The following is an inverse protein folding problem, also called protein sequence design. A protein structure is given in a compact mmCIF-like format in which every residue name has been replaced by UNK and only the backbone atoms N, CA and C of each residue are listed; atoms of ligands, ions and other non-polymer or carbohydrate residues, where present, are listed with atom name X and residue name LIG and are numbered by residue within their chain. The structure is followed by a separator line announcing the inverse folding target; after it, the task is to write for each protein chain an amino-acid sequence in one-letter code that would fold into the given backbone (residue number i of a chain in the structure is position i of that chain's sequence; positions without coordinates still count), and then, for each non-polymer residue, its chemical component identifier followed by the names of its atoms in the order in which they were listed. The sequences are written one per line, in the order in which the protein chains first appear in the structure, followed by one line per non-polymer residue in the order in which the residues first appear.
data_IF_127909146516
#
_entry.id   IF_127909146516
#
_cell.length_a   1.000
_cell.length_b   1.000
_cell.length_c   1.000
_cell.angle_alpha   90.00
_cell.angle_beta   90.00
_cell.angle_gamma   90.00
#
_symmetry.space_group_name_H-M   'P 1'
#
loop_
_entity.id
_entity.type
_entity.pdbx_description
1 polymer ?
#
# COMPACT_ATOMS: atom_id res chain seq x y z
N UNK A 1 -17.46 -5.87 -33.12
CA UNK A 1 -17.83 -6.28 -31.50
C UNK A 1 -16.19 -6.31 -30.91
N UNK A 2 -15.80 -5.29 -30.31
CA UNK A 2 -14.09 -5.70 -29.59
C UNK A 2 -14.71 -6.00 -27.92
N UNK A 3 -14.74 -6.97 -27.74
CA UNK A 3 -14.38 -7.45 -26.05
C UNK A 3 -12.93 -6.76 -25.41
N UNK A 4 -13.66 -5.91 -25.13
CA UNK A 4 -12.05 -5.43 -24.09
C UNK A 4 -12.68 -6.02 -22.69
N UNK A 5 -11.58 -7.35 -22.29
CA UNK A 5 -11.31 -8.08 -21.42
C UNK A 5 -10.60 -7.10 -19.86
N UNK A 6 -11.45 -6.74 -19.69
CA UNK A 6 -11.27 -5.84 -17.82
C UNK A 6 -10.65 -6.60 -17.18
N UNK A 7 -9.66 -6.91 -17.35
CA UNK A 7 -8.90 -7.02 -16.38
C UNK A 7 -8.47 -6.71 -14.69
N UNK A 8 -9.38 -7.24 -14.18
CA UNK A 8 -9.57 -7.08 -12.77
C UNK A 8 -7.69 -7.22 -11.99
N UNK A 9 -7.31 -6.31 -12.05
CA UNK A 9 -5.81 -6.80 -10.74
C UNK A 9 -6.63 -6.54 -9.61
N UNK A 10 -6.29 -8.03 -8.86
CA UNK A 10 -6.43 -7.92 -7.30
C UNK A 10 -4.88 -8.01 -7.13
N UNK A 11 -4.56 -7.01 -6.56
CA UNK A 11 -3.46 -6.56 -5.94
C UNK A 11 -3.48 -7.25 -4.11
N UNK A 12 -2.58 -8.05 -4.82
CA UNK A 12 -2.22 -8.53 -3.30
C UNK A 12 -1.40 -7.60 -2.15
N UNK A 13 -2.09 -6.65 -1.77
CA UNK A 13 -1.31 -6.38 -0.31
C UNK A 13 -0.92 -7.15 0.50
N UNK A 14 0.66 -7.34 0.74
CA UNK A 14 0.99 -8.81 1.76
C UNK A 14 1.40 -7.77 2.59
N UNK A 15 0.34 -8.39 3.94
CA UNK A 15 0.71 -7.07 5.44
C UNK A 15 2.43 -7.44 5.85
N UNK A 16 3.31 -5.91 5.82
CA UNK A 16 4.48 -6.17 6.19
C UNK A 16 4.30 -6.93 7.47
N UNK A 17 5.54 -8.02 7.42
CA UNK A 17 6.06 -8.85 8.40
C UNK A 17 6.69 -8.27 9.48
N UNK A 18 5.95 -7.43 10.70
CA UNK A 18 7.10 -7.02 12.08
C UNK A 18 7.64 -8.14 12.62
N UNK A 19 9.19 -8.18 12.78
CA UNK A 19 9.62 -8.59 13.38
C UNK A 19 9.93 -8.68 15.32
N UNK A 20 9.18 -8.54 16.11
CA UNK A 20 9.46 -8.37 17.34
C UNK A 20 10.29 -9.82 18.39
N UNK A 21 11.25 -9.38 18.51
CA UNK A 21 12.55 -9.37 19.56
C UNK A 21 11.95 -9.61 20.48
N UNK A 22 11.56 -11.11 21.23
CA UNK A 22 11.48 -11.08 23.02
C UNK A 22 12.18 -11.61 23.66
N UNK A 23 12.14 -10.45 24.76
CA UNK A 23 13.20 -11.24 25.73
C UNK A 23 12.17 -12.18 27.42
N UNK A 24 13.29 -13.42 26.81
CA UNK A 24 12.35 -13.90 28.19
C UNK A 24 12.85 -12.98 29.43
N UNK A 25 11.81 -13.17 30.43
CA UNK A 25 11.98 -13.09 31.67
C UNK A 25 11.06 -14.10 32.33
N UNK A 26 11.56 -14.42 33.97
CA UNK A 26 11.16 -15.87 34.28
C UNK A 26 10.05 -15.47 35.40
N UNK A 27 9.04 -16.54 35.81
CA UNK A 27 7.85 -16.52 35.61
C UNK A 27 7.58 -16.25 37.47
N UNK A 28 6.79 -15.34 38.41
CA UNK A 28 6.53 -15.56 39.36
C UNK A 28 4.58 -15.54 38.95
N UNK A 29 4.18 -16.58 39.74
CA UNK A 29 3.01 -16.71 39.73
C UNK A 29 1.88 -15.64 40.62
N UNK A 30 0.92 -15.20 40.17
CA UNK A 30 -0.09 -13.95 40.87
C UNK A 30 -1.02 -14.53 41.60
N UNK A 31 -1.84 -14.49 42.65
CA UNK A 31 -2.57 -14.19 43.35
C UNK A 31 -3.68 -13.43 42.88
N UNK A 32 -4.79 -14.15 43.21
CA UNK A 32 -6.25 -12.91 42.14
C UNK A 32 -6.06 -11.95 43.30
N UNK A 33 -5.84 -11.13 42.51
CA UNK A 33 -6.28 -9.44 42.83
C UNK A 33 -7.56 -8.89 42.00
N UNK A 34 -8.44 -8.49 43.15
CA UNK A 34 -9.52 -7.91 42.29
C UNK A 34 -9.32 -6.83 41.56
N UNK A 35 -9.85 -6.70 39.87
CA UNK A 35 -9.18 -5.89 39.31
C UNK A 35 -9.66 -4.14 39.47
N UNK A 36 -8.89 -3.65 40.20
CA UNK A 36 -9.28 -2.28 40.28
C UNK A 36 -8.58 -1.51 39.22
N UNK A 37 -8.49 -2.15 37.84
CA UNK A 37 -8.30 -1.24 37.04
C UNK A 37 -8.80 -0.53 35.68
N UNK A 38 -8.72 0.58 35.29
CA UNK A 38 -9.07 0.58 33.64
C UNK A 38 -9.08 0.20 32.60
N UNK A 39 -9.95 0.01 31.19
CA UNK A 39 -9.42 -0.54 30.57
C UNK A 39 -7.89 -0.86 29.87
N UNK A 40 -8.16 -1.83 29.19
CA UNK A 40 -6.61 -2.52 29.04
C UNK A 40 -6.62 -1.60 27.53
N UNK A 41 -5.25 -0.89 26.85
CA UNK A 41 -5.09 -0.51 25.95
C UNK A 41 -4.64 -1.61 24.80
N UNK A 42 -5.14 -1.43 23.45
CA UNK A 42 -3.98 -2.08 22.52
C UNK A 42 -3.06 -1.60 22.46
N UNK A 43 -1.82 -2.62 22.14
CA UNK A 43 -0.60 -2.55 21.66
C UNK A 43 -0.03 -1.40 20.44
N UNK A 44 -1.23 -1.79 19.82
CA UNK A 44 -0.74 -0.89 18.30
C UNK A 44 -2.10 -0.93 17.94
N UNK A 45 -2.86 0.10 17.43
CA UNK A 45 -4.32 -0.10 16.64
C UNK A 45 -4.25 1.15 15.09
N UNK A 46 -4.16 1.18 14.66
CA UNK A 46 -4.22 1.85 13.27
C UNK A 46 -5.44 2.11 12.12
N UNK A 47 -5.95 2.64 11.66
CA UNK A 47 -7.01 3.25 10.76
C UNK A 47 -6.61 3.93 9.67
N UNK A 48 -6.26 3.82 8.45
CA UNK A 48 -5.94 4.75 7.34
C UNK A 48 -6.43 4.43 6.17
N UNK A 49 -6.09 5.31 5.30
CA UNK A 49 -6.45 5.87 3.65
C UNK A 49 -5.39 5.00 2.93
N UNK A 50 -5.76 3.80 1.77
CA UNK A 50 -5.13 3.97 0.81
C UNK A 50 -5.54 4.12 0.13
N UNK A 51 -4.97 5.30 -1.15
CA UNK A 51 -5.51 5.44 -2.19
C UNK A 51 -4.23 4.60 -3.29
N UNK A 52 -5.08 4.01 -4.26
CA UNK A 52 -4.44 3.41 -5.10
C UNK A 52 -4.59 4.79 -6.47
N UNK A 53 -2.83 5.35 -6.83
CA UNK A 53 -3.20 6.64 -7.60
C UNK A 53 -3.13 5.97 -9.22
N UNK A 54 -2.54 4.77 -9.77
CA UNK A 54 -2.91 4.17 -11.34
C UNK A 54 -4.35 3.33 -10.59
N UNK A 55 -4.85 2.89 -10.19
CA UNK A 55 -6.47 2.60 -10.14
C UNK A 55 -7.20 3.50 -10.36
N UNK A 56 -6.83 4.20 -9.66
CA UNK A 56 -7.94 5.80 -9.08
C UNK A 56 -9.15 5.29 -8.49
N UNK A 57 -8.85 4.15 -7.03
CA UNK A 57 -9.81 3.71 -6.07
C UNK A 57 -9.12 4.10 -5.08
N UNK A 58 -10.19 3.67 -3.33
CA UNK A 58 -9.64 4.42 -2.36
C UNK A 58 -10.45 3.26 -1.41
N UNK A 59 -9.07 2.47 -0.65
CA UNK A 59 -9.84 1.81 0.50
C UNK A 59 -9.69 2.70 2.09
N UNK A 60 -10.53 1.80 2.97
CA UNK A 60 -9.53 2.07 4.10
C UNK A 60 -9.01 0.58 5.30
N UNK A 61 -8.16 0.58 5.41
CA UNK A 61 -7.11 -0.26 6.36
C UNK A 61 -7.41 -0.33 7.41
N UNK A 62 -7.27 -1.51 8.16
CA UNK A 62 -7.15 -1.51 9.70
C UNK A 62 -6.49 -2.77 10.11
N UNK A 63 -5.60 -2.21 11.38
CA UNK A 63 -4.45 -3.10 11.72
C UNK A 63 -4.87 -2.62 13.25
N UNK A 64 -4.60 -3.95 14.42
CA UNK A 64 -4.43 -3.47 15.44
C UNK A 64 -3.83 -5.20 16.34
N UNK A 65 -2.89 -5.26 17.72
CA UNK A 65 -2.07 -6.04 18.08
C UNK A 65 -2.74 -5.34 19.73
N UNK A 66 -3.29 -6.56 20.11
CA UNK A 66 -3.50 -6.60 21.77
C UNK A 66 -3.14 -8.09 22.15
N UNK A 67 -3.54 -8.23 23.34
CA UNK A 67 -3.29 -9.55 23.96
C UNK A 67 -4.73 -10.35 24.44
N UNK A 68 -4.88 -11.87 24.33
CA UNK A 68 -5.78 -12.54 24.38
C UNK A 68 -7.01 -12.33 24.07
N UNK A 69 -7.79 -11.50 23.26
CA UNK A 69 -8.86 -10.56 23.36
C UNK A 69 -9.72 -11.64 22.94
N UNK A 70 -11.33 -11.11 22.95
CA UNK A 70 -12.19 -12.39 22.36
C UNK A 70 -13.04 -11.65 21.64
N UNK A 71 -13.18 -10.45 21.90
CA UNK A 71 -13.93 -8.97 21.01
C UNK A 71 -13.70 -7.90 20.95
N UNK A 72 -13.73 -7.45 19.56
CA UNK A 72 -13.06 -6.19 19.33
C UNK A 72 -15.03 -5.42 18.43
N UNK A 73 -15.01 -4.27 18.05
CA UNK A 73 -15.68 -3.49 17.85
C UNK A 73 -14.76 -2.23 17.37
N UNK A 74 -15.49 -1.42 16.35
CA UNK A 74 -14.99 -0.24 15.85
C UNK A 74 -15.89 0.64 16.09
N UNK A 75 -16.15 1.68 16.59
CA UNK A 75 -17.18 3.11 16.56
C UNK A 75 -16.04 3.74 15.91
N UNK A 76 -17.40 4.49 14.96
CA UNK A 76 -16.77 5.66 14.22
C UNK A 76 -16.73 6.96 15.08
N UNK A 77 -16.44 8.48 14.43
CA UNK A 77 -16.76 9.70 15.17
C UNK A 77 -18.05 10.00 14.99
N UNK A 78 -19.12 9.11 14.62
CA UNK A 78 -20.36 9.76 14.68
C UNK A 78 -21.09 8.49 15.78
N UNK A 79 -20.54 7.72 16.56
CA UNK A 79 -21.35 6.89 17.34
C UNK A 79 -21.95 5.61 16.89
N UNK A 80 -21.18 5.20 15.67
CA UNK A 80 -21.99 4.19 14.81
C UNK A 80 -20.85 2.98 14.93
N UNK A 81 -21.00 1.89 15.08
CA UNK A 81 -20.53 0.59 15.06
C UNK A 81 -20.10 0.74 13.28
N UNK A 82 -19.26 0.45 13.48
CA UNK A 82 -18.44 -0.31 11.50
C UNK A 82 -17.92 -1.55 11.25
N UNK A 83 -17.29 -2.09 12.12
CA UNK A 83 -16.94 -3.62 12.21
C UNK A 83 -17.03 -4.09 13.91
N UNK A 84 -17.51 -5.28 13.76
CA UNK A 84 -17.57 -5.96 14.97
C UNK A 84 -16.73 -7.44 14.65
N UNK A 85 -16.23 -8.09 15.62
CA UNK A 85 -15.77 -9.36 15.64
C UNK A 85 -15.50 -10.16 17.20
N UNK A 86 -15.87 -11.78 16.71
CA UNK A 86 -16.25 -12.69 17.86
C UNK A 86 -15.67 -13.50 18.17
N UNK A 87 -14.26 -13.63 18.12
CA UNK A 87 -14.00 -15.44 19.01
C UNK A 87 -15.05 -16.40 19.04
N UNK A 88 -14.97 -17.57 18.28
CA UNK A 88 -15.37 -18.50 18.55
C UNK A 88 -14.99 -20.10 18.79
N UNK A 89 -15.85 -21.19 19.39
CA UNK A 89 -15.14 -22.15 20.13
C UNK A 89 -13.81 -21.88 21.05
N UNK A 90 -12.70 -22.45 20.86
CA UNK A 90 -11.29 -21.93 21.24
C UNK A 90 -11.01 -20.71 21.15
N UNK A 91 -11.16 -20.14 20.51
CA UNK A 91 -10.61 -18.60 20.43
C UNK A 91 -11.59 -17.55 21.55
N UNK A 92 -12.95 -18.01 21.97
CA UNK A 92 -13.49 -17.37 23.24
C UNK A 92 -12.60 -17.86 24.50
N UNK A 93 -11.73 -19.01 24.08
CA UNK A 93 -11.37 -19.44 25.70
C UNK A 93 -9.64 -18.94 25.90
N UNK A 94 -8.86 -18.98 24.47
CA UNK A 94 -7.49 -18.39 24.12
C UNK A 94 -7.15 -17.04 23.63
N UNK A 95 -8.35 -16.66 23.19
CA UNK A 95 -8.25 -15.50 22.64
C UNK A 95 -7.83 -15.41 21.40
N UNK A 96 -6.97 -14.09 20.81
CA UNK A 96 -6.62 -13.51 19.45
C UNK A 96 -5.94 -12.70 19.90
N UNK A 97 -4.73 -12.42 19.14
CA UNK A 97 -3.53 -10.99 19.19
C UNK A 97 -3.58 -10.16 18.67
N UNK A 98 -3.46 -10.34 16.94
CA UNK A 98 -3.59 -9.51 15.85
C UNK A 98 -4.91 -9.55 14.68
N UNK A 99 -5.23 -8.55 14.57
CA UNK A 99 -6.01 -8.63 13.55
C UNK A 99 -5.83 -7.73 12.31
N UNK A 100 -5.85 -8.09 11.16
CA UNK A 100 -5.73 -7.04 9.72
C UNK A 100 -6.51 -7.36 8.74
N UNK A 101 -7.11 -6.30 8.32
CA UNK A 101 -8.18 -6.27 7.44
C UNK A 101 -8.35 -5.21 5.98
N UNK A 102 -8.72 -5.28 5.55
CA UNK A 102 -8.84 -3.76 4.01
C UNK A 102 -10.41 -3.97 3.69
N UNK A 103 -10.87 -3.07 3.68
CA UNK A 103 -12.29 -2.92 2.75
C UNK A 103 -11.80 -2.45 1.22
N UNK A 104 -13.17 -2.95 1.12
CA UNK A 104 -12.72 -2.86 -0.70
C UNK A 104 -12.70 -1.48 -1.12
N UNK A 105 -11.92 -1.50 -2.24
CA UNK A 105 -11.04 -0.39 -2.60
C UNK A 105 -12.36 0.44 -4.06
N UNK A 106 -13.46 1.05 -3.61
CA UNK A 106 -14.19 1.25 -4.95
C UNK A 106 -13.49 2.35 -5.59
N UNK A 107 -13.56 2.32 -7.25
CA UNK A 107 -13.32 3.02 -8.20
C UNK A 107 -13.96 4.61 -7.64
N UNK A 108 -13.11 5.55 -7.73
CA UNK A 108 -13.33 7.18 -7.36
C UNK A 108 -14.45 7.34 -9.04
N UNK A 109 -14.34 6.55 -9.91
CA UNK A 109 -15.15 6.68 -10.80
C UNK A 109 -16.73 6.06 -10.82
N UNK A 110 -17.01 5.29 -9.97
CA UNK A 110 -18.07 4.79 -9.45
C UNK A 110 -18.73 5.34 -8.29
N UNK A 111 -17.51 5.55 -6.96
CA UNK A 111 -18.25 5.81 -6.11
C UNK A 111 -17.35 7.38 -5.82
N UNK A 112 -18.00 8.72 -5.82
CA UNK A 112 -17.75 9.91 -5.78
C UNK A 112 -16.92 9.63 -4.02
N UNK A 113 -15.50 10.60 -4.12
CA UNK A 113 -14.61 10.37 -3.17
C UNK A 113 -15.27 11.68 -2.20
N UNK A 114 -16.49 12.16 -2.20
CA UNK A 114 -17.28 12.63 -1.09
C UNK A 114 -18.18 12.01 -0.49
N UNK A 115 -18.25 11.06 -1.19
CA UNK A 115 -19.29 9.59 -0.57
C UNK A 115 -18.77 8.92 -0.15
N UNK A 116 -17.49 8.34 -0.15
CA UNK A 116 -16.36 7.51 0.37
C UNK A 116 -15.93 8.52 1.58
N UNK A 117 -15.22 9.54 1.36
CA UNK A 117 -15.11 10.63 2.73
C UNK A 117 -15.84 10.80 3.87
N UNK A 118 -17.69 10.76 2.84
CA UNK A 118 -18.64 10.89 4.24
C UNK A 118 -18.44 9.18 4.72
N UNK A 119 -18.76 8.26 4.28
CA UNK A 119 -18.81 7.18 4.75
C UNK A 119 -17.70 6.98 5.91
N UNK A 120 -16.75 7.42 5.84
CA UNK A 120 -15.23 7.51 6.66
C UNK A 120 -15.49 8.92 7.07
N UNK A 121 -16.10 9.36 8.02
CA UNK A 121 -15.46 10.78 8.56
C UNK A 121 -13.82 10.96 9.18
N UNK A 122 -12.78 11.92 8.89
CA UNK A 122 -11.88 12.30 9.37
C UNK A 122 -12.42 12.22 11.36
N UNK A 123 -11.53 11.79 11.73
CA UNK A 123 -11.44 11.61 13.66
C UNK A 123 -11.35 10.69 14.36
N UNK A 124 -11.46 10.98 15.42
CA UNK A 124 -11.14 9.14 16.10
C UNK A 124 -12.31 8.05 15.99
N UNK A 125 -12.05 6.87 16.63
CA UNK A 125 -12.57 5.98 15.72
C UNK A 125 -11.93 5.02 17.15
N UNK A 126 -13.06 4.46 17.98
CA UNK A 126 -13.07 4.01 19.27
C UNK A 126 -12.95 2.62 19.12
N UNK A 127 -12.10 1.50 19.51
CA UNK A 127 -11.40 0.42 18.86
C UNK A 127 -11.84 -0.12 21.14
N UNK A 128 -12.72 -0.87 20.96
CA UNK A 128 -13.35 -1.25 22.22
C UNK A 128 -13.71 -2.74 22.29
N UNK A 129 -13.22 -3.49 23.52
CA UNK A 129 -13.93 -4.95 23.28
C UNK A 129 -13.43 -5.90 24.84
N UNK A 130 -13.39 -6.98 24.56
CA UNK A 130 -13.10 -7.55 25.70
C UNK A 130 -12.20 -8.39 25.88
N UNK A 131 -11.45 -8.96 27.02
CA UNK A 131 -10.41 -10.32 27.14
C UNK A 131 -10.92 -11.56 27.79
N UNK A 132 -10.15 -12.63 27.06
CA UNK A 132 -10.84 -14.04 27.54
C UNK A 132 -11.81 -14.07 29.25
N UNK A 133 -10.77 -13.18 29.61
CA UNK A 133 -11.01 -12.58 31.22
C UNK A 133 -12.02 -11.57 31.41
N UNK A 134 -12.83 -11.26 30.50
CA UNK A 134 -13.51 -10.27 30.48
C UNK A 134 -13.57 -8.78 30.99
N UNK A 135 -11.91 -8.58 30.83
CA UNK A 135 -11.87 -7.13 31.04
C UNK A 135 -11.92 -6.33 29.85
N UNK A 136 -11.76 -5.15 30.33
CA UNK A 136 -12.72 -4.25 29.22
C UNK A 136 -11.20 -3.86 28.48
N UNK A 137 -11.62 -3.89 27.16
CA UNK A 137 -10.12 -3.28 25.79
C UNK A 137 -10.71 -2.04 25.35
N UNK A 138 -9.71 -0.67 25.36
CA UNK A 138 -10.29 0.42 24.73
C UNK A 138 -9.26 1.15 24.28
N UNK A 139 -9.31 1.32 22.92
CA UNK A 139 -8.54 2.36 22.49
C UNK A 139 -8.60 3.57 21.36
N UNK A 140 -7.80 4.16 20.81
CA UNK A 140 -8.28 5.09 19.74
C UNK A 140 -7.33 4.97 18.85
N UNK A 141 -7.91 5.08 17.35
CA UNK A 141 -7.57 5.03 16.05
C UNK A 141 -8.18 6.84 15.70
N UNK A 142 -7.09 7.59 14.76
CA UNK A 142 -7.11 8.97 14.24
C UNK A 142 -6.98 8.63 12.99
N UNK A 143 -8.18 8.36 11.76
CA UNK A 143 -8.35 8.82 10.49
C UNK A 143 -8.34 10.29 10.18
N UNK A 144 -7.13 10.02 9.53
CA UNK A 144 -7.14 11.71 8.45
C UNK A 144 -7.87 11.92 7.27
N UNK A 145 -8.03 12.54 6.83
CA UNK A 145 -8.32 13.25 5.06
C UNK A 145 -7.33 13.60 4.34
N UNK A 146 -5.75 13.75 5.25
CA UNK A 146 -4.85 14.50 4.80
C UNK A 146 -4.18 13.35 3.90
N UNK A 147 -4.50 12.81 2.71
CA UNK A 147 -4.39 11.65 1.55
C UNK A 147 -2.80 12.27 0.71
N UNK A 148 -1.96 11.18 0.46
CA UNK A 148 -0.81 11.83 0.06
C UNK A 148 -0.76 11.83 -1.56
N UNK A 149 -0.27 12.76 -2.22
CA UNK A 149 -0.27 12.18 -3.84
C UNK A 149 0.47 11.15 -4.25
N UNK A 150 0.15 10.00 -4.97
CA UNK A 150 1.44 9.20 -5.68
C UNK A 150 2.61 10.11 -6.63
N UNK A 151 3.50 9.49 -5.62
CA UNK A 151 4.74 9.84 -6.00
C UNK A 151 5.25 10.08 -7.72
N UNK A 152 6.10 10.84 -8.22
CA UNK A 152 6.24 9.80 -9.71
C UNK A 152 7.41 9.32 -9.37
N UNK A 153 7.30 8.23 -10.11
CA UNK A 153 8.51 7.34 -9.94
C UNK A 153 8.41 6.78 -11.54
N UNK A 154 10.70 6.59 -10.80
CA UNK A 154 11.22 6.14 -12.80
C UNK A 154 12.13 4.88 -11.79
N UNK A 155 12.66 4.41 -13.16
CA UNK A 155 13.54 3.19 -13.14
C UNK A 155 14.88 3.49 -14.22
N UNK A 156 15.87 3.12 -13.67
CA UNK A 156 17.09 3.14 -14.92
C UNK A 156 17.67 2.21 -13.97
N UNK A 157 18.55 1.12 -15.04
CA UNK A 157 19.65 0.26 -15.32
C UNK A 157 20.85 1.34 -14.49
N UNK A 158 21.66 1.29 -13.85
CA UNK A 158 22.85 1.82 -13.21
C UNK A 158 24.50 0.89 -13.41
N UNK A 159 25.09 1.08 -13.75
CA UNK A 159 26.51 0.48 -13.95
C UNK A 159 26.59 -0.80 -14.32
N UNK A 160 26.96 -1.75 -13.37
CA UNK A 160 26.73 -3.09 -14.24
C UNK A 160 25.69 -4.08 -13.59
N UNK A 161 24.28 -3.59 -14.39
CA UNK A 161 22.80 -4.21 -14.35
C UNK A 161 22.44 -3.97 -12.96
N UNK A 162 22.58 -2.70 -12.26
CA UNK A 162 22.20 -2.62 -10.92
C UNK A 162 20.56 -1.80 -11.02
N UNK A 163 19.40 -2.23 -11.01
CA UNK A 163 18.03 -1.79 -10.67
C UNK A 163 18.36 -0.47 -10.17
N UNK A 164 17.92 0.98 -10.36
CA UNK A 164 17.77 1.50 -9.73
C UNK A 164 16.49 2.31 -9.63
N UNK A 165 15.67 2.67 -8.81
CA UNK A 165 14.51 2.93 -8.54
C UNK A 165 14.48 4.47 -7.74
N UNK A 166 13.84 5.63 -8.24
CA UNK A 166 14.07 6.62 -8.31
C UNK A 166 12.72 7.27 -8.13
N UNK A 167 12.09 8.48 -7.08
CA UNK A 167 11.04 9.58 -7.36
C UNK A 167 10.83 10.90 -7.02
N UNK A 168 10.11 11.77 -7.21
CA UNK A 168 9.76 12.70 -6.59
C UNK A 168 9.22 12.70 -5.44
N UNK A 169 9.77 13.80 -4.07
CA UNK A 169 8.68 14.10 -3.02
C UNK A 169 7.39 14.40 -3.33
N UNK A 170 6.64 14.31 -2.41
CA UNK A 170 5.15 14.39 -2.28
C UNK A 170 5.24 15.10 -1.24
N UNK A 171 4.38 16.23 -1.60
CA UNK A 171 4.01 17.46 -0.79
C UNK A 171 2.38 18.27 -0.69
N UNK A 172 1.70 17.35 -1.46
CA UNK A 172 0.29 17.68 -1.58
C UNK A 172 -0.44 16.34 -1.91
N UNK A 173 -1.74 16.49 -1.56
CA UNK A 173 -3.15 15.99 -1.69
C UNK A 173 -2.83 15.58 -3.79
N UNK A 174 -3.70 14.21 -4.11
CA UNK A 174 -4.17 14.68 -5.11
C UNK A 174 -4.84 15.43 -5.49
N UNK A 175 -5.14 16.20 -7.09
CA UNK A 175 -6.30 16.44 -7.28
C UNK A 175 -7.45 16.39 -6.95
N UNK A 176 -8.76 17.06 -7.11
CA UNK A 176 -9.57 16.88 -6.66
C UNK A 176 -10.04 16.29 -4.65
N UNK A 177 -8.95 15.80 -4.32
CA UNK A 177 -8.96 15.63 -2.71
C UNK A 177 -8.92 16.97 -1.68
N UNK A 178 -9.33 16.52 -0.79
CA UNK A 178 -9.29 17.52 0.31
C UNK A 178 -8.16 18.21 0.32
N UNK A 179 -7.75 19.38 0.44
CA UNK A 179 -6.64 20.42 0.29
C UNK A 179 -5.95 20.44 2.09
N UNK A 180 -5.92 19.23 2.34
CA UNK A 180 -5.19 18.98 3.72
C UNK A 180 -4.22 19.14 3.82
N UNK A 181 -2.98 19.94 4.42
CA UNK A 181 -2.06 19.10 4.46
C UNK A 181 -1.29 18.32 4.96
N UNK A 182 -0.42 17.25 3.78
CA UNK A 182 0.23 16.33 3.73
C UNK A 182 1.51 16.42 4.56
N UNK A 183 1.88 15.47 5.30
CA UNK A 183 3.42 15.38 5.58
C UNK A 183 4.07 13.85 5.55
N UNK A 184 4.46 13.79 4.59
CA UNK A 184 4.72 12.70 4.42
C UNK A 184 6.29 12.25 5.16
N UNK A 185 6.34 11.07 5.75
CA UNK A 185 7.20 10.30 6.57
C UNK A 185 7.94 9.44 6.64
N UNK A 186 7.67 8.37 5.27
CA UNK A 186 8.32 7.54 4.53
C UNK A 186 7.72 6.98 3.39
N UNK A 187 8.47 6.35 2.37
CA UNK A 187 8.35 6.37 1.30
C UNK A 187 8.46 4.33 1.52
N UNK A 188 7.87 3.58 0.77
CA UNK A 188 7.98 1.84 0.76
C UNK A 188 7.62 1.72 -0.77
N UNK A 189 9.18 1.14 -0.89
CA UNK A 189 9.17 0.41 -2.34
C UNK A 189 8.86 -0.52 -2.28
N UNK A 190 8.18 -1.40 -3.57
CA UNK A 190 7.85 -2.83 -3.56
C UNK A 190 8.14 -3.34 -4.74
N UNK A 191 8.92 -4.61 -5.17
CA UNK A 191 9.17 -5.22 -6.25
C UNK A 191 8.87 -6.45 -6.02
N UNK A 192 7.84 -7.36 -6.58
CA UNK A 192 7.71 -8.68 -6.51
C UNK A 192 7.56 -8.56 -4.75
N UNK A 193 8.23 -9.71 -3.79
CA UNK A 193 8.48 -9.96 -2.65
C UNK A 193 9.21 -9.04 -2.09
N UNK A 194 10.46 -8.34 -2.46
CA UNK A 194 11.11 -7.16 -2.02
C UNK A 194 10.27 -6.01 -1.21
N UNK A 195 10.27 -5.82 -0.44
CA UNK A 195 9.74 -4.54 0.26
C UNK A 195 10.58 -3.92 1.71
N UNK A 196 10.47 -2.39 1.49
CA UNK A 196 11.60 -2.13 1.90
C UNK A 196 11.07 -0.35 2.36
N UNK A 197 10.79 -0.41 3.52
CA UNK A 197 10.38 1.28 3.67
C UNK A 197 11.46 2.02 4.76
N UNK A 198 11.42 3.16 3.80
CA UNK A 198 12.86 4.39 3.71
C UNK A 198 12.11 5.87 4.50
N UNK A 199 12.76 6.31 5.11
CA UNK A 199 12.59 7.68 5.66
C UNK A 199 12.19 8.65 4.36
N UNK A 200 11.33 9.69 5.12
CA UNK A 200 10.65 10.62 3.62
C UNK A 200 12.15 11.30 2.77
N UNK A 201 13.13 11.49 3.39
CA UNK A 201 14.50 11.99 3.06
C UNK A 201 15.01 11.12 1.67
N UNK A 202 14.68 9.95 1.37
CA UNK A 202 15.41 9.08 0.75
C UNK A 202 14.07 8.97 -0.22
N UNK A 203 14.98 9.46 -1.83
CA UNK A 203 14.05 9.82 -3.04
C UNK A 203 14.67 8.86 -3.88
N UNK A 204 15.84 7.57 -3.85
CA UNK A 204 15.97 6.70 -4.88
C UNK A 204 16.63 5.63 -3.77
N UNK A 205 16.34 4.51 -4.40
CA UNK A 205 16.58 3.20 -4.04
C UNK A 205 17.28 2.25 -5.09
N UNK A 206 18.61 1.52 -4.66
CA UNK A 206 18.94 0.20 -5.57
C UNK A 206 18.84 -0.68 -4.78
N UNK A 207 18.13 -1.98 -5.88
CA UNK A 207 17.72 -2.54 -5.30
C UNK A 207 19.00 -3.94 -5.82
N UNK A 208 19.32 -4.93 -4.53
CA UNK A 208 20.37 -5.73 -4.92
C UNK A 208 19.92 -6.74 -5.43
N UNK A 209 21.44 -6.89 -6.55
CA UNK A 209 21.88 -7.47 -7.98
C UNK A 209 21.24 -8.96 -7.35
N UNK A 210 21.50 -9.49 -6.35
CA UNK A 210 20.91 -10.84 -5.59
C UNK A 210 19.92 -11.01 -5.71
N UNK A 211 18.72 -9.74 -5.39
CA UNK A 211 17.28 -9.88 -5.66
C UNK A 211 17.18 -9.76 -7.01
N UNK A 212 17.47 -8.80 -8.09
CA UNK A 212 17.19 -8.78 -9.35
C UNK A 212 17.10 -9.81 -9.98
N UNK A 213 18.55 -10.72 -9.88
CA UNK A 213 18.66 -11.96 -10.25
C UNK A 213 18.35 -13.31 -9.87
N UNK A 214 17.64 -13.19 -8.49
CA UNK A 214 16.21 -14.37 -8.12
C UNK A 214 15.14 -13.96 -8.59
N UNK A 215 14.87 -12.98 -9.25
CA UNK A 215 13.30 -12.49 -9.98
C UNK A 215 13.09 -13.24 -11.34
N UNK A 216 11.99 -13.62 -11.55
CA UNK A 216 11.70 -14.63 -12.60
C UNK A 216 12.38 -13.89 -14.04
N UNK A 217 12.28 -14.61 -15.43
CA UNK A 217 12.32 -13.97 -15.97
C UNK A 217 11.52 -13.24 -17.09
N UNK A 218 11.56 -12.00 -17.16
CA UNK A 218 9.83 -11.66 -17.40
C UNK A 218 9.84 -9.99 -17.09
N UNK A 219 8.76 -9.31 -17.24
CA UNK A 219 8.76 -7.73 -17.09
C UNK A 219 7.86 -8.29 -15.59
N UNK A 220 8.55 -7.09 -14.47
CA UNK A 220 7.82 -6.89 -12.82
C UNK A 220 7.86 -5.80 -13.00
N UNK A 221 6.34 -5.82 -12.05
CA UNK A 221 5.61 -4.35 -11.76
C UNK A 221 6.39 -4.19 -10.56
N UNK A 222 6.76 -2.67 -10.32
CA UNK A 222 7.19 -2.26 -8.97
C UNK A 222 6.71 -0.91 -8.55
N UNK A 223 6.33 -0.75 -7.29
CA UNK A 223 5.74 0.35 -6.55
C UNK A 223 6.35 1.11 -5.84
N UNK A 224 6.32 2.70 -5.73
CA UNK A 224 6.42 3.36 -4.36
C UNK A 224 5.60 4.07 -3.92
N UNK A 225 5.18 3.81 -2.69
CA UNK A 225 4.35 4.15 -1.74
C UNK A 225 4.91 5.77 -0.81
N UNK A 226 3.85 7.08 -1.05
CA UNK A 226 4.45 7.13 -0.49
C UNK A 226 3.31 6.96 1.20
N UNK A 227 4.13 7.50 2.07
CA UNK A 227 3.33 7.07 3.79
C UNK A 227 3.48 8.37 4.36
N UNK A 228 2.24 8.87 4.52
CA UNK A 228 1.83 10.22 5.55
C UNK A 228 2.19 9.89 7.17
N UNK A 229 1.91 11.22 7.70
CA UNK A 229 2.33 10.91 9.07
C UNK A 229 1.13 10.02 9.68
N UNK A 230 -0.23 10.76 9.11
CA UNK A 230 -1.37 9.63 9.84
C UNK A 230 -1.16 8.65 9.40
N UNK A 231 -0.15 7.67 8.90
CA UNK A 231 -0.14 6.65 7.73
C UNK A 231 -1.19 6.24 6.66
N UNK A 232 -1.79 7.38 6.61
CA UNK A 232 -2.63 7.27 4.76
C UNK A 232 -1.34 7.49 3.97
N UNK A 233 -1.65 6.18 3.04
CA UNK A 233 -0.66 5.86 1.93
C UNK A 233 -1.06 5.83 0.62
N UNK A 234 -0.51 5.69 -0.75
CA UNK A 234 -1.06 6.11 -1.92
C UNK A 234 0.10 5.04 -3.08
N UNK A 235 -0.17 4.19 -3.70
CA UNK A 235 0.83 3.45 -4.04
C UNK A 235 0.46 4.12 -5.39
N UNK A 236 2.27 4.00 -6.31
CA UNK A 236 2.14 4.11 -7.78
C UNK A 236 2.53 3.16 -7.88
N UNK A 237 2.56 2.61 -8.86
CA UNK A 237 3.21 1.82 -10.17
C UNK A 237 3.48 2.74 -11.22
N UNK A 238 4.92 2.72 -11.66
CA UNK A 238 5.89 4.23 -13.03
C UNK A 238 4.46 3.64 -14.48
N UNK A 239 3.80 5.15 -14.74
CA UNK A 239 3.71 4.70 -16.65
C UNK A 239 4.55 3.91 -16.90
N UNK A 240 4.49 3.24 -17.72
CA UNK A 240 5.13 2.79 -19.14
C UNK A 240 5.58 3.87 -20.02
N UNK A 241 6.23 4.68 -20.35
CA UNK A 241 6.90 5.43 -21.05
C UNK A 241 7.37 4.41 -22.24
N UNK A 242 6.83 4.03 -23.18
CA UNK A 242 7.18 3.30 -24.24
C UNK A 242 8.32 4.56 -24.35
N UNK A 243 9.96 3.78 -23.72
CA UNK A 243 10.89 4.29 -25.13
C UNK A 243 10.37 4.00 -26.42
N UNK A 244 10.44 5.32 -27.28
CA UNK A 244 10.50 4.91 -29.01
C UNK A 244 11.72 5.17 -29.18
N UNK A 245 12.13 3.42 -29.40
CA UNK A 245 13.33 2.67 -29.57
C UNK A 245 13.11 4.00 -31.33
N UNK A 246 14.73 4.60 -31.40
CA UNK A 246 15.06 5.61 -32.52
C UNK A 246 15.39 4.60 -33.58
N UNK A 247 14.01 5.03 -34.46
CA UNK A 247 14.16 4.74 -35.97
C UNK A 247 15.53 4.55 -36.84
N UNK A 248 16.00 3.33 -36.87
CA UNK A 248 16.84 2.58 -37.47
C UNK A 248 16.41 1.68 -38.60
N UNK A 249 15.77 1.81 -39.15
CA UNK A 249 15.35 0.67 -40.34
C UNK A 249 15.28 1.82 -41.45
N UNK A 250 16.02 2.58 -41.97
CA UNK A 250 15.82 2.55 -43.42
C UNK A 250 17.39 2.83 -43.93
N UNK A 251 17.53 1.59 -44.25
CA UNK A 251 18.62 0.49 -44.98
C UNK A 251 18.21 -0.20 -46.23
N UNK A 252 17.00 -0.01 -46.96
CA UNK A 252 16.45 -0.87 -47.83
C UNK A 252 17.25 -1.20 -48.94
N UNK A 253 18.44 -1.33 -49.67
CA UNK A 253 18.83 -1.30 -50.83
C UNK A 253 17.98 -1.20 -52.15
N UNK A 254 17.56 -0.10 -52.58
CA UNK A 254 17.00 0.11 -53.95
C UNK A 254 18.31 -0.39 -55.20
N UNK A 255 18.59 -0.63 -55.63
CA UNK A 255 19.24 -0.93 -57.28
C UNK A 255 18.78 -0.04 -58.03
N UNK A 256 19.34 0.72 -58.67
CA UNK A 256 19.08 1.37 -60.10
C UNK A 256 18.89 0.74 -60.95
N UNK A 257 17.61 0.77 -61.40
CA UNK A 257 17.55 0.30 -63.25
C UNK A 257 17.88 1.69 -63.45
N UNK A 258 19.23 1.62 -64.63
CA UNK A 258 19.26 2.64 -65.74
C UNK A 258 19.47 1.92 -67.07
N UNK A 259 18.70 2.81 -67.57
CA UNK A 259 18.46 2.11 -69.20
C UNK A 259 18.81 3.20 -70.41
N UNK A 260 20.18 2.59 -70.78
CA UNK A 260 20.36 3.76 -72.09
C UNK A 260 20.67 3.16 -73.33
N UNK A 261 19.69 3.66 -74.35
CA UNK A 261 19.41 3.46 -75.64
C UNK A 261 21.16 3.88 -76.59
N UNK A 262 21.08 3.26 -77.76
CA UNK A 262 21.75 3.76 -78.92
C UNK A 262 22.42 2.58 -79.79
N UNK A 263 22.04 1.79 -80.76
CA UNK A 263 21.91 2.48 -82.29
C UNK A 263 23.54 2.63 -82.94
N UNK A 264 24.28 2.21 -83.95
CA UNK A 264 23.64 1.76 -85.31
C UNK A 264 24.67 1.18 -85.74
N UNK A 265 24.74 -0.48 -86.94
CA UNK A 265 25.33 0.07 -88.34
C UNK A 265 26.91 -0.57 -88.01
N UNK A 266 27.70 -1.03 -89.35
CA UNK A 266 26.63 -1.35 -90.56
C UNK A 266 26.64 -3.26 -90.73
#
# INVERSE_FOLDING_TARGET
MSLQTKLTMSIAVIPALFVTTHFLSATSAPTPATAAGGPIPLKFNKIYWEYNASANDLGVHVSLDGEDWKSLEIENPLGKVIFEVEGSGPYKTYGMTELFFEGAEPSLDEVPLSVLLGKFPQGNYEFSGLDVSNHEIESVGKLSHAIPAGPQVLADIVGNSFLRIHWSAVKAPPPGFPKVPVNVVAYQVIVEKFQVTVPATTLSLTVSPEFVAALPKGVHQFEVLAIEASGNQTPRVPSSRSSRTSRQDRGARRRPRGRARRGSAP
#
